data_IF_092002811313
#
_entry.id   IF_092002811313
#
_cell.length_a   1.000
_cell.length_b   1.000
_cell.length_c   1.000
_cell.angle_alpha   90.00
_cell.angle_beta   90.00
_cell.angle_gamma   90.00
#
_symmetry.space_group_name_H-M   'P 1'
#
loop_
_entity.id
_entity.type
_entity.pdbx_description
1 polymer ?
#
# COMPACT_ATOMS: atom_id res chain seq x y z
N UNK A 1 -13.17 -15.79 -18.70
CA UNK A 1 -14.39 -16.33 -18.98
C UNK A 1 -14.63 -16.75 -17.77
N UNK A 2 -14.48 -17.44 -17.09
CA UNK A 2 -14.85 -18.06 -15.37
C UNK A 2 -15.08 -17.46 -14.96
N UNK A 3 -14.75 -16.05 -14.44
CA UNK A 3 -14.92 -14.58 -13.33
C UNK A 3 -16.35 -14.01 -13.43
N UNK A 4 -16.14 -14.30 -15.06
CA UNK A 4 -17.65 -13.56 -15.47
C UNK A 4 -18.54 -14.39 -15.51
N UNK A 5 -18.84 -15.68 -15.52
CA UNK A 5 -19.56 -16.91 -15.55
C UNK A 5 -19.93 -16.72 -14.16
N UNK A 6 -19.11 -16.78 -13.23
CA UNK A 6 -19.77 -16.62 -11.54
C UNK A 6 -20.02 -15.74 -10.74
N UNK A 7 -19.67 -14.58 -11.78
CA UNK A 7 -20.48 -13.32 -11.19
C UNK A 7 -21.88 -13.28 -11.79
N UNK A 8 -22.22 -13.66 -13.05
CA UNK A 8 -23.16 -13.43 -13.23
C UNK A 8 -24.12 -14.41 -12.99
N UNK A 9 -23.76 -15.43 -12.09
CA UNK A 9 -24.29 -16.88 -11.78
C UNK A 9 -24.82 -16.53 -10.14
N UNK A 10 -23.97 -15.21 -9.51
CA UNK A 10 -24.52 -14.85 -8.25
C UNK A 10 -25.26 -13.74 -8.67
N UNK A 11 -25.51 -13.56 -9.73
CA UNK A 11 -26.81 -12.54 -10.08
C UNK A 11 -25.91 -10.57 -10.12
N UNK A 12 -24.85 -10.94 -10.19
CA UNK A 12 -24.13 -9.41 -10.50
C UNK A 12 -23.64 -9.05 -11.82
N UNK A 13 -24.42 -8.28 -12.16
CA UNK A 13 -24.60 -7.54 -13.59
C UNK A 13 -22.94 -7.11 -13.80
N UNK A 14 -21.83 -7.09 -14.96
CA UNK A 14 -20.91 -6.71 -15.12
C UNK A 14 -21.31 -5.43 -16.42
N UNK A 15 -21.07 -4.40 -16.18
CA UNK A 15 -20.75 -3.81 -17.20
C UNK A 15 -19.62 -3.07 -17.50
N UNK A 16 -19.79 -2.74 -18.87
CA UNK A 16 -17.96 -2.22 -19.57
C UNK A 16 -18.31 -0.50 -19.11
N UNK A 17 -16.55 -0.20 -18.71
CA UNK A 17 -16.54 1.07 -17.99
C UNK A 17 -17.41 2.20 -19.02
N UNK A 18 -17.77 1.97 -20.25
CA UNK A 18 -18.04 3.36 -20.80
C UNK A 18 -19.70 3.21 -20.40
N UNK A 19 -20.18 2.48 -20.00
CA UNK A 19 -21.50 2.31 -19.60
C UNK A 19 -22.07 2.96 -18.32
N UNK A 20 -20.65 3.59 -17.68
CA UNK A 20 -20.77 4.17 -16.08
C UNK A 20 -21.86 5.22 -16.58
N UNK A 21 -20.96 6.32 -17.06
CA UNK A 21 -22.18 7.96 -17.34
C UNK A 21 -23.67 7.67 -17.63
N UNK A 22 -23.93 7.11 -18.91
CA UNK A 22 -25.26 6.72 -19.42
C UNK A 22 -25.96 5.79 -18.24
N UNK A 23 -25.72 4.70 -17.60
CA UNK A 23 -26.08 4.56 -16.54
C UNK A 23 -26.57 5.17 -15.39
N UNK A 24 -25.27 6.11 -14.88
CA UNK A 24 -25.92 6.62 -14.17
C UNK A 24 -26.80 7.99 -13.90
N UNK A 25 -26.51 8.24 -15.26
CA UNK A 25 -26.92 9.70 -16.14
C UNK A 25 -29.21 8.88 -15.83
N UNK A 26 -29.05 6.97 -16.35
CA UNK A 26 -30.30 7.23 -16.23
C UNK A 26 -31.11 6.44 -14.89
N UNK A 27 -30.21 6.01 -14.31
CA UNK A 27 -30.53 5.43 -12.46
C UNK A 27 -31.01 7.07 -12.11
N UNK A 28 -29.97 7.57 -12.10
CA UNK A 28 -30.51 9.24 -11.26
C UNK A 28 -31.87 10.44 -11.69
N UNK A 29 -32.24 9.34 -12.73
CA UNK A 29 -33.95 9.75 -12.93
C UNK A 29 -35.23 9.42 -12.17
N UNK A 30 -34.81 8.03 -11.42
CA UNK A 30 -35.87 7.23 -11.10
C UNK A 30 -35.62 6.85 -9.45
N UNK A 31 -33.77 7.38 -9.22
CA UNK A 31 -33.73 6.41 -7.94
C UNK A 31 -32.91 7.69 -7.01
N UNK A 32 -32.94 7.77 -5.51
CA UNK A 32 -32.25 8.24 -4.98
C UNK A 32 -30.94 7.98 -4.74
N UNK A 33 -30.22 8.86 -4.59
CA UNK A 33 -28.66 8.63 -5.01
C UNK A 33 -27.59 9.24 -3.04
N UNK A 34 -27.33 8.69 -2.77
CA UNK A 34 -26.33 8.94 -1.61
C UNK A 34 -24.92 8.53 -2.03
N UNK A 35 -24.27 9.65 -1.70
CA UNK A 35 -23.08 10.52 -2.03
C UNK A 35 -22.02 10.55 -1.71
N UNK A 36 -20.93 10.44 -1.29
CA UNK A 36 -19.86 11.19 -0.15
C UNK A 36 -18.69 11.81 -1.01
N UNK A 37 -19.10 13.45 -0.78
CA UNK A 37 -18.51 14.49 -1.58
C UNK A 37 -17.14 14.32 -1.37
N UNK A 38 -16.38 13.76 -0.70
CA UNK A 38 -14.79 13.26 -0.82
C UNK A 38 -14.13 12.50 -1.78
N UNK A 39 -15.31 11.69 -2.10
CA UNK A 39 -14.88 10.55 -2.69
C UNK A 39 -15.38 10.20 -4.11
N UNK A 40 -16.63 10.92 -4.09
CA UNK A 40 -17.22 11.15 -5.47
C UNK A 40 -16.57 11.90 -6.57
N UNK A 41 -16.76 11.35 -7.93
CA UNK A 41 -15.68 12.35 -8.80
C UNK A 41 -16.74 13.30 -9.64
N UNK A 42 -15.91 14.87 -9.64
CA UNK A 42 -16.67 16.15 -9.72
C UNK A 42 -17.57 15.73 -11.40
N UNK A 43 -16.75 14.85 -11.95
CA UNK A 43 -17.29 15.00 -13.43
C UNK A 43 -18.45 13.72 -13.50
N UNK A 44 -18.75 12.88 -12.29
CA UNK A 44 -20.01 12.15 -12.37
C UNK A 44 -21.23 12.97 -11.86
N UNK A 45 -21.32 13.39 -10.65
CA UNK A 45 -21.52 14.49 -10.37
C UNK A 45 -22.45 15.61 -11.25
N UNK A 46 -21.92 16.11 -12.01
CA UNK A 46 -22.64 16.31 -13.37
C UNK A 46 -23.90 15.55 -14.00
N UNK A 47 -24.02 14.37 -13.96
CA UNK A 47 -24.54 13.28 -14.97
C UNK A 47 -25.78 13.18 -13.83
N UNK A 48 -25.79 13.54 -12.33
CA UNK A 48 -26.99 13.20 -11.52
C UNK A 48 -27.70 13.87 -11.73
N UNK A 49 -29.08 13.97 -12.00
CA UNK A 49 -30.28 14.87 -12.52
C UNK A 49 -31.11 15.34 -11.13
N UNK A 50 -31.43 14.17 -10.06
CA UNK A 50 -31.87 14.57 -8.69
C UNK A 50 -30.60 15.11 -7.92
N UNK A 51 -31.03 16.11 -7.16
CA UNK A 51 -30.32 16.00 -5.97
C UNK A 51 -29.98 15.21 -4.93
N UNK A 52 -28.76 14.67 -4.83
CA UNK A 52 -27.99 13.36 -4.40
C UNK A 52 -28.42 13.78 -2.71
N UNK A 53 -28.62 12.83 -1.58
CA UNK A 53 -28.22 13.28 -0.18
C UNK A 53 -26.49 12.85 0.22
N UNK A 54 -25.92 14.02 0.55
CA UNK A 54 -24.34 14.13 0.45
C UNK A 54 -24.40 13.52 2.42
N UNK A 55 -24.08 12.37 2.37
CA UNK A 55 -23.27 11.77 3.64
C UNK A 55 -22.02 10.93 3.56
N UNK A 56 -21.12 10.57 4.16
CA UNK A 56 -20.20 9.54 4.24
C UNK A 56 -20.86 8.15 3.99
N UNK A 57 -20.14 7.30 3.10
CA UNK A 57 -20.63 6.69 2.18
C UNK A 57 -20.77 5.44 3.01
N UNK A 58 -22.05 4.57 3.21
CA UNK A 58 -22.01 3.49 4.14
C UNK A 58 -21.28 1.82 3.77
N UNK A 59 -20.80 1.91 2.38
CA UNK A 59 -19.41 1.00 2.20
C UNK A 59 -18.33 1.31 2.99
N UNK A 60 -17.95 2.47 3.27
CA UNK A 60 -16.70 3.15 3.80
C UNK A 60 -17.26 2.54 5.09
N UNK A 61 -17.90 3.22 6.00
CA UNK A 61 -17.81 2.30 6.94
C UNK A 61 -18.01 0.83 7.63
N UNK A 62 -18.76 0.03 6.56
CA UNK A 62 -18.83 -1.29 6.31
C UNK A 62 -16.92 -2.00 6.04
N UNK A 63 -16.58 -1.39 5.56
CA UNK A 63 -15.35 -1.57 5.32
C UNK A 63 -14.20 -1.79 6.71
N UNK A 64 -14.25 0.02 7.15
CA UNK A 64 -13.64 -0.16 8.13
C UNK A 64 -13.51 -1.64 9.52
N UNK A 65 -14.69 -1.86 9.76
CA UNK A 65 -15.25 -2.93 10.28
C UNK A 65 -15.05 -4.72 9.65
N UNK A 66 -13.21 -4.73 10.12
CA UNK A 66 -12.96 -6.17 9.63
C UNK A 66 -13.46 -7.08 10.14
N UNK A 67 -13.76 -8.40 8.79
CA UNK A 67 -14.43 -9.97 9.78
C UNK A 67 -13.38 -10.54 10.55
N UNK A 68 -13.80 -11.43 10.87
CA UNK A 68 -12.98 -12.39 11.50
C UNK A 68 -11.34 -12.69 10.80
N UNK A 69 -12.09 -13.57 9.45
CA UNK A 69 -11.81 -13.73 8.95
C UNK A 69 -10.34 -13.34 7.98
N UNK A 70 -10.66 -11.41 7.79
CA UNK A 70 -10.08 -10.50 7.71
C UNK A 70 -9.07 -10.51 8.65
N UNK A 71 -8.97 -10.38 9.83
CA UNK A 71 -8.21 -9.97 11.12
C UNK A 71 -7.08 -10.97 11.27
N UNK A 72 -7.42 -11.97 11.44
CA UNK A 72 -6.53 -13.57 10.56
C UNK A 72 -5.62 -13.32 9.24
N UNK A 73 -6.08 -12.96 8.69
CA UNK A 73 -5.24 -12.48 7.13
C UNK A 73 -4.33 -11.27 7.53
N UNK A 74 -4.82 -10.61 7.60
CA UNK A 74 -3.62 -9.17 8.26
C UNK A 74 -2.85 -9.70 9.55
N UNK A 75 -3.22 -10.77 10.54
CA UNK A 75 -1.94 -10.97 11.04
C UNK A 75 -1.18 -11.94 10.56
N UNK A 76 -1.57 -12.92 9.83
CA UNK A 76 -0.84 -13.76 8.66
C UNK A 76 0.51 -12.82 7.99
N UNK A 77 -0.19 -11.89 7.47
CA UNK A 77 0.75 -10.96 6.55
C UNK A 77 1.32 -10.51 7.23
N UNK A 78 1.21 -9.61 8.52
CA UNK A 78 2.32 -9.06 9.85
C UNK A 78 3.14 -10.13 9.87
N UNK A 79 2.92 -11.63 10.51
CA UNK A 79 4.16 -12.12 10.38
C UNK A 79 5.01 -12.43 9.26
N UNK A 80 4.34 -12.50 8.37
CA UNK A 80 5.25 -13.01 7.07
C UNK A 80 6.55 -11.84 6.83
N UNK A 81 5.62 -10.47 6.87
CA UNK A 81 6.52 -9.67 6.38
C UNK A 81 7.37 -8.86 7.47
N UNK A 82 7.27 -9.64 8.88
CA UNK A 82 7.55 -9.22 10.16
C UNK A 82 9.14 -10.36 9.88
N UNK A 83 9.10 -11.40 9.32
CA UNK A 83 10.14 -12.42 9.14
C UNK A 83 11.16 -11.81 8.25
N UNK A 84 10.38 -11.42 7.31
CA UNK A 84 11.25 -10.83 5.79
C UNK A 84 12.13 -9.56 6.42
N UNK A 85 11.50 -8.42 7.46
CA UNK A 85 12.04 -7.70 8.15
C UNK A 85 13.57 -7.92 8.99
N UNK A 86 13.19 -9.13 9.93
CA UNK A 86 14.27 -9.83 10.76
C UNK A 86 15.06 -10.55 9.50
N UNK A 87 15.17 -10.82 8.43
CA UNK A 87 16.14 -11.51 7.88
C UNK A 87 16.94 -10.28 7.38
N UNK A 88 16.46 -9.28 6.68
CA UNK A 88 16.85 -8.25 6.27
C UNK A 88 17.61 -7.21 7.27
N UNK A 89 17.32 -6.87 8.42
CA UNK A 89 18.36 -6.40 9.66
C UNK A 89 19.18 -7.14 9.80
N UNK A 90 19.22 -7.98 9.42
CA UNK A 90 20.58 -9.54 10.03
C UNK A 90 21.49 -8.93 8.91
N UNK A 91 20.54 -9.22 7.56
CA UNK A 91 21.97 -9.12 6.49
C UNK A 91 21.77 -7.80 6.40
N UNK A 92 21.10 -6.63 6.86
CA UNK A 92 22.40 -5.19 6.82
C UNK A 92 23.25 -5.36 7.84
N UNK A 93 23.02 -5.50 9.03
CA UNK A 93 23.71 -5.38 9.84
C UNK A 93 25.27 -6.01 9.67
N UNK A 94 25.24 -7.28 9.09
CA UNK A 94 26.04 -8.01 8.36
C UNK A 94 26.67 -7.43 7.35
N UNK A 95 26.11 -6.82 6.45
CA UNK A 95 26.99 -6.14 5.27
C UNK A 95 27.71 -4.64 5.78
N UNK A 96 27.44 -4.07 6.53
CA UNK A 96 27.53 -3.25 7.41
C UNK A 96 28.93 -3.33 7.73
N UNK A 97 29.27 -4.40 9.31
CA UNK A 97 30.06 -4.62 9.94
C UNK A 97 30.99 -5.12 8.56
N UNK A 98 30.81 -5.80 7.40
CA UNK A 98 31.90 -6.10 6.99
C UNK A 98 32.39 -4.82 6.05
N UNK A 99 31.86 -3.67 6.09
CA UNK A 99 32.49 -2.55 5.60
C UNK A 99 31.75 -2.48 4.30
N UNK A 100 30.78 -3.05 3.64
CA UNK A 100 30.06 -2.80 2.44
C UNK A 100 29.58 -1.35 1.96
N UNK A 101 30.09 -0.76 0.88
CA UNK A 101 29.39 0.67 1.05
C UNK A 101 27.61 0.55 -0.03
N UNK A 102 27.16 1.01 1.08
CA UNK A 102 25.55 0.67 0.48
C UNK A 102 25.46 2.00 0.36
N UNK A 103 24.07 2.21 -0.70
CA UNK A 103 23.79 3.61 -0.99
C UNK A 103 21.77 2.91 -0.47
N UNK A 104 21.03 4.18 -0.02
CA UNK A 104 19.85 4.35 0.60
C UNK A 104 18.75 3.14 -0.76
N UNK A 105 19.03 3.00 -2.15
CA UNK A 105 18.57 2.42 -3.11
C UNK A 105 19.34 0.85 -2.90
N UNK A 106 20.82 0.68 -2.60
CA UNK A 106 20.55 -0.54 -2.63
C UNK A 106 20.19 -1.51 -0.94
N UNK A 107 19.69 -0.32 -0.03
CA UNK A 107 18.88 -0.75 1.17
C UNK A 107 17.76 -1.62 0.53
N UNK A 108 17.72 0.04 -0.22
CA UNK A 108 15.77 -0.47 -0.38
C UNK A 108 15.66 -2.20 -1.44
N UNK A 109 16.35 -1.88 -2.42
CA UNK A 109 16.26 -3.56 -3.08
C UNK A 109 16.81 -4.77 -2.18
N UNK A 110 17.43 -4.68 -1.36
CA UNK A 110 17.76 -5.58 -0.38
C UNK A 110 16.35 -5.58 0.38
N UNK A 111 15.40 -5.12 1.39
CA UNK A 111 14.25 -5.36 1.85
C UNK A 111 12.97 -5.91 1.12
N UNK A 112 13.51 -5.39 -0.13
CA UNK A 112 12.35 -5.96 -1.74
C UNK A 112 12.50 -7.42 -1.83
N UNK A 113 14.08 -7.73 -1.89
CA UNK A 113 14.19 -9.12 -2.33
C UNK A 113 13.89 -9.70 -1.05
N UNK A 114 13.83 -9.33 0.37
CA UNK A 114 13.78 -10.16 1.26
C UNK A 114 12.00 -10.55 1.47
N UNK A 115 11.70 -9.64 0.97
CA UNK A 115 10.15 -9.86 1.11
C UNK A 115 9.63 -10.67 0.09
N UNK A 116 10.33 -10.25 -1.35
CA UNK A 116 9.94 -11.40 -2.44
C UNK A 116 10.13 -13.13 -1.70
N UNK A 117 11.18 -13.03 -0.61
CA UNK A 117 11.23 -14.26 -0.96
C UNK A 117 10.02 -14.99 0.23
N UNK A 118 8.95 -14.42 0.44
CA UNK A 118 7.87 -15.17 0.99
C UNK A 118 7.14 -15.52 0.09
N UNK A 119 6.43 -16.46 0.46
CA UNK A 119 5.56 -17.29 -0.12
C UNK A 119 3.98 -16.77 -0.96
N UNK A 120 3.83 -16.00 0.02
CA UNK A 120 2.60 -15.53 0.10
C UNK A 120 2.60 -14.26 -0.17
N UNK A 121 3.84 -13.14 -0.31
CA UNK A 121 4.06 -11.84 -1.32
C UNK A 121 3.63 -11.64 -2.75
N UNK A 122 3.12 -10.61 -3.08
CA UNK A 122 2.40 -10.19 -4.48
C UNK A 122 3.10 -8.92 -4.93
N UNK A 123 4.25 -8.40 -3.80
CA UNK A 123 4.78 -7.08 -4.37
C UNK A 123 4.70 -6.70 -3.41
N UNK A 124 5.18 -5.05 -3.78
CA UNK A 124 5.38 -4.07 -3.07
C UNK A 124 3.79 -3.58 -2.49
N UNK A 125 3.39 -3.00 -1.02
CA UNK A 125 2.32 -2.09 -1.05
C UNK A 125 2.60 -0.71 -1.54
N UNK A 126 3.73 -0.35 -1.32
CA UNK A 126 4.70 1.48 -1.95
C UNK A 126 5.33 1.26 -2.33
N UNK A 127 6.34 1.76 -2.58
CA UNK A 127 8.04 1.97 -3.40
C UNK A 127 8.59 2.12 -1.63
N UNK A 128 8.98 1.15 -1.35
CA UNK A 128 10.55 1.29 -0.37
C UNK A 128 10.96 2.62 -0.29
N UNK A 129 10.67 3.50 0.84
CA UNK A 129 11.55 4.52 1.65
C UNK A 129 12.53 4.13 2.35
N UNK A 130 13.84 4.12 2.24
CA UNK A 130 14.54 3.76 2.34
C UNK A 130 15.81 5.68 2.40
N UNK A 131 15.75 6.31 3.33
CA UNK A 131 15.96 7.54 3.90
C UNK A 131 16.99 7.77 4.83
N UNK A 132 18.17 8.32 4.43
CA UNK A 132 19.60 8.45 5.62
C UNK A 132 19.56 9.58 5.81
N UNK A 133 19.76 9.84 7.23
CA UNK A 133 20.19 11.51 7.97
C UNK A 133 19.16 12.48 7.35
N UNK A 134 19.41 13.55 6.83
CA UNK A 134 18.06 14.16 6.43
C UNK A 134 17.68 14.22 5.32
N UNK A 135 17.25 13.00 4.76
CA UNK A 135 16.67 12.29 3.71
C UNK A 135 15.30 11.80 4.61
N UNK A 136 15.65 11.56 5.88
CA UNK A 136 14.15 11.14 6.40
C UNK A 136 13.43 12.16 6.85
N UNK A 137 13.47 13.47 7.05
CA UNK A 137 12.60 14.39 6.95
C UNK A 137 11.70 14.41 5.90
N UNK A 138 11.58 13.69 5.36
CA UNK A 138 11.17 14.09 3.42
C UNK A 138 9.98 12.98 3.43
N UNK A 139 8.45 13.22 3.90
CA UNK A 139 7.32 12.13 4.50
C UNK A 139 7.36 11.27 2.61
N UNK A 140 7.62 11.69 1.84
CA UNK A 140 7.69 10.80 0.49
C UNK A 140 9.05 10.44 -0.16
N UNK A 141 9.98 10.69 0.55
CA UNK A 141 11.45 10.37 0.01
C UNK A 141 11.63 9.03 -1.31
N UNK A 142 11.48 8.94 -2.15
CA UNK A 142 12.03 7.60 -3.12
C UNK A 142 13.48 7.91 -3.14
N UNK A 143 13.95 6.89 -2.83
CA UNK A 143 15.30 6.82 -3.17
C UNK A 143 15.70 6.62 -4.63
N UNK A 144 16.62 7.36 -5.37
CA UNK A 144 16.88 7.39 -6.93
C UNK A 144 18.45 6.59 -7.12
N UNK A 145 18.97 5.88 -7.59
CA UNK A 145 20.34 5.22 -7.98
C UNK A 145 21.37 6.47 -8.19
N UNK A 146 21.05 7.20 -8.41
CA UNK A 146 21.63 8.50 -9.48
C UNK A 146 22.16 9.34 -8.27
N UNK A 147 21.42 10.03 -7.37
CA UNK A 147 21.34 10.90 -6.02
C UNK A 147 21.29 9.96 -4.67
N UNK A 148 20.90 8.81 -4.87
CA UNK A 148 20.71 7.83 -3.27
C UNK A 148 22.06 8.19 -2.13
N UNK A 149 21.76 8.52 -1.13
CA UNK A 149 23.07 8.91 -0.11
C UNK A 149 23.55 7.62 0.26
N UNK A 150 25.30 7.67 0.72
CA UNK A 150 25.43 6.40 0.96
C UNK A 150 25.41 6.19 2.07
N UNK A 151 25.75 5.11 2.82
CA UNK A 151 25.28 4.51 4.17
C UNK A 151 26.34 5.12 4.85
N UNK A 152 26.49 5.84 6.09
CA UNK A 152 27.53 6.06 7.00
C UNK A 152 27.45 6.12 8.57
N UNK A 153 27.39 6.60 8.90
CA UNK A 153 27.68 6.75 10.60
C UNK A 153 26.36 7.56 10.50
N UNK A 154 25.68 7.09 11.06
CA UNK A 154 24.26 7.99 11.48
C UNK A 154 22.95 6.92 11.64
N UNK A 155 21.45 7.70 11.20
CA UNK A 155 20.53 7.28 11.04
C UNK A 155 19.35 7.00 9.87
N UNK A 156 19.39 6.00 9.70
CA UNK A 156 18.82 5.34 8.77
C UNK A 156 16.89 5.10 8.83
N UNK A 157 16.53 5.64 7.97
CA UNK A 157 14.81 5.52 8.34
C UNK A 157 14.22 4.41 7.24
N UNK A 158 13.55 3.20 7.27
CA UNK A 158 12.66 2.83 6.44
C UNK A 158 11.50 2.59 6.67
N UNK A 159 10.71 3.15 5.13
CA UNK A 159 9.16 2.86 5.58
C UNK A 159 9.07 2.29 4.37
N UNK A 160 7.68 1.04 4.52
CA UNK A 160 8.09 -0.10 3.54
C UNK A 160 6.73 -0.60 3.54
N UNK A 161 6.11 -1.70 2.96
CA UNK A 161 5.52 -3.15 3.06
C UNK A 161 5.04 -3.63 1.89
N UNK A 162 4.35 -4.24 2.24
CA UNK A 162 4.40 -5.60 0.91
C UNK A 162 2.47 -5.43 1.20
N UNK A 163 2.39 -6.39 -0.32
CA UNK A 163 1.14 -7.08 -0.75
C UNK A 163 1.39 -8.41 -0.08
N UNK A 164 0.57 -8.94 0.61
CA UNK A 164 0.53 -10.36 1.01
C UNK A 164 -0.90 -11.29 0.31
N UNK A 165 -0.85 -11.93 -0.03
CA UNK A 165 -2.55 -12.98 -0.17
C UNK A 165 -3.98 -12.22 1.15
N UNK A 166 -3.26 -12.22 2.25
CA UNK A 166 -4.49 -11.98 3.23
C UNK A 166 -4.45 -10.62 3.98
N UNK A 167 -3.32 -9.87 3.45
CA UNK A 167 -3.49 -8.74 4.05
C UNK A 167 -2.32 -7.74 3.50
N UNK A 168 -2.57 -6.44 3.53
CA UNK A 168 -1.30 -5.51 3.48
C UNK A 168 -0.31 -5.17 4.74
N UNK A 169 0.61 -4.75 4.54
CA UNK A 169 1.55 -4.21 5.71
C UNK A 169 2.15 -2.76 5.45
N UNK A 170 2.34 -1.78 6.51
CA UNK A 170 2.68 -0.71 6.28
C UNK A 170 3.47 -0.10 7.40
N UNK A 171 5.25 -0.40 7.76
CA UNK A 171 5.73 -0.29 8.53
C UNK A 171 6.63 0.50 8.38
N UNK A 172 7.00 0.83 9.50
CA UNK A 172 8.58 2.60 9.49
C UNK A 172 9.12 1.88 10.81
N UNK A 173 10.33 2.18 10.29
CA UNK A 173 11.15 1.76 11.50
C UNK A 173 12.68 2.71 11.51
N UNK A 174 13.12 3.38 12.79
CA UNK A 174 14.73 4.13 12.30
C UNK A 174 15.52 2.85 13.03
N UNK A 175 16.60 3.10 12.47
CA UNK A 175 17.66 1.81 13.15
C UNK A 175 19.08 3.10 12.85
N UNK A 176 20.06 2.86 13.67
CA UNK A 176 21.41 3.10 13.33
C UNK A 176 22.38 2.12 12.29
N UNK A 177 22.78 3.17 11.52
CA UNK A 177 23.50 2.66 10.66
C UNK A 177 24.99 3.29 11.19
N UNK A 178 26.05 2.02 11.59
CA UNK A 178 27.48 2.42 12.33
C UNK A 178 27.14 3.25 13.40
N UNK A 179 28.52 3.88 13.69
CA UNK A 179 28.12 4.90 14.63
C UNK A 179 27.31 6.19 15.22
N UNK A 180 26.31 6.44 16.21
CA UNK A 180 25.52 7.08 16.59
C UNK A 180 26.48 8.38 17.62
N UNK A 181 26.80 9.30 17.30
CA UNK A 181 27.18 10.35 17.78
C UNK A 181 26.16 11.41 18.62
N UNK A 182 26.37 11.56 19.56
CA UNK A 182 25.53 12.60 20.33
C UNK A 182 25.79 14.21 19.74
#
# INVERSE_FOLDING_TARGET
>A
PETLAALSAAGIIVRAPEALAPDLADYSRNLDFLIDPERFPASLFKLIERTPVEALSPVTLMKSRKSTVELEGIRRAMISDGIALCEFYALLDERLAEGALLTESDVADMLDAERAKRPDNRGLSFGTISAFGCNAALPHYAPHRETAAAITDGLLLIDSGGQYETGTTDITRMTAAGRITN
#
